data_IF_758069340017
#
_entry.id   IF_758069340017
#
_cell.length_a   1.000
_cell.length_b   1.000
_cell.length_c   1.000
_cell.angle_alpha   90.00
_cell.angle_beta   90.00
_cell.angle_gamma   90.00
#
_symmetry.space_group_name_H-M   'P 1'
#
loop_
_entity.id
_entity.type
_entity.pdbx_description
1 polymer ?
#
# COMPACT_ATOMS: atom_id res chain seq x y z
N UNK A 1 -7.89 -1.69 -16.51
CA UNK A 1 -8.76 -1.94 -17.02
C UNK A 1 -9.60 -0.82 -16.35
N UNK A 2 -10.43 0.52 -16.68
CA UNK A 2 -10.69 1.77 -15.98
C UNK A 2 -11.92 0.97 -15.63
N UNK A 3 -11.22 1.35 -13.95
CA UNK A 3 -12.78 0.93 -13.13
C UNK A 3 -14.42 1.29 -13.57
N UNK A 4 -14.44 2.31 -13.93
CA UNK A 4 -15.61 2.79 -14.23
C UNK A 4 -15.77 2.02 -16.05
N UNK A 5 -15.23 1.64 -16.72
CA UNK A 5 -15.21 0.63 -18.16
C UNK A 5 -15.84 -0.55 -17.45
N UNK A 6 -15.27 -1.40 -16.39
CA UNK A 6 -15.61 -2.69 -15.65
C UNK A 6 -16.90 -2.99 -15.15
N UNK A 7 -17.19 -1.81 -14.46
CA UNK A 7 -18.93 -1.90 -13.90
C UNK A 7 -20.31 -1.09 -14.91
N UNK A 8 -19.29 -0.50 -15.46
CA UNK A 8 -20.23 -0.13 -16.98
C UNK A 8 -20.92 -1.32 -17.72
N UNK A 9 -19.68 -2.81 -17.95
CA UNK A 9 -19.96 -3.41 -18.56
C UNK A 9 -20.63 -4.14 -18.09
N UNK A 10 -20.78 -4.63 -16.87
CA UNK A 10 -21.45 -5.41 -15.99
C UNK A 10 -23.05 -5.25 -16.19
N UNK A 11 -23.12 -3.70 -16.24
CA UNK A 11 -24.54 -3.16 -16.23
C UNK A 11 -25.12 -2.82 -17.77
N UNK A 12 -23.81 -3.48 -18.13
CA UNK A 12 -24.58 -3.87 -19.87
C UNK A 12 -24.99 -4.98 -20.14
N UNK A 13 -24.19 -6.09 -19.49
CA UNK A 13 -24.27 -7.17 -19.83
C UNK A 13 -26.16 -7.84 -19.43
N UNK A 14 -26.08 -7.09 -17.85
CA UNK A 14 -27.33 -7.22 -16.91
C UNK A 14 -28.12 -6.36 -17.67
N UNK A 15 -28.35 -5.78 -18.62
CA UNK A 15 -29.12 -5.29 -19.67
C UNK A 15 -29.43 -3.87 -19.22
N UNK A 16 -28.99 -3.39 -17.85
CA UNK A 16 -29.57 -2.44 -17.21
C UNK A 16 -29.21 -0.61 -18.06
N UNK A 17 -28.59 -1.13 -18.72
CA UNK A 17 -27.82 -0.19 -19.98
C UNK A 17 -27.80 -0.50 -21.09
N UNK A 18 -27.84 0.48 -22.35
CA UNK A 18 -27.69 0.08 -23.54
C UNK A 18 -26.56 0.05 -24.39
N UNK A 19 -26.06 1.42 -23.82
CA UNK A 19 -24.01 1.06 -23.96
C UNK A 19 -23.46 1.83 -23.28
N UNK A 20 -22.20 1.02 -23.06
CA UNK A 20 -21.71 1.16 -22.26
C UNK A 20 -20.54 2.50 -23.04
N UNK A 21 -20.98 3.67 -22.09
CA UNK A 21 -20.18 4.96 -22.46
C UNK A 21 -18.45 5.39 -22.60
N UNK A 22 -18.02 4.54 -21.68
CA UNK A 22 -16.64 4.25 -21.09
C UNK A 22 -16.01 3.52 -22.29
N UNK A 23 -16.38 2.96 -23.25
CA UNK A 23 -15.88 1.69 -24.68
C UNK A 23 -15.14 2.67 -24.97
N UNK A 24 -13.96 1.93 -25.49
CA UNK A 24 -13.12 2.94 -26.66
C UNK A 24 -12.37 3.97 -26.05
N UNK A 25 -12.46 4.81 -24.75
CA UNK A 25 -11.94 5.84 -24.25
C UNK A 25 -10.08 5.03 -24.14
N UNK A 26 -9.68 5.87 -24.83
CA UNK A 26 -7.99 5.03 -24.79
C UNK A 26 -7.26 6.27 -24.46
N UNK A 27 -7.61 7.38 -23.87
CA UNK A 27 -6.92 8.61 -23.60
C UNK A 27 -7.20 9.31 -22.42
N UNK A 28 -7.18 9.05 -21.20
CA UNK A 28 -7.14 9.87 -19.89
C UNK A 28 -6.38 10.94 -19.80
N UNK A 29 -6.59 11.69 -19.34
CA UNK A 29 -6.27 12.90 -18.71
C UNK A 29 -4.70 12.18 -17.55
N UNK A 30 -3.28 12.77 -17.89
CA UNK A 30 -2.06 11.97 -17.29
C UNK A 30 -2.16 12.65 -15.92
N UNK A 31 -2.84 11.68 -14.88
CA UNK A 31 -2.19 12.31 -13.39
C UNK A 31 -1.00 12.23 -13.38
N UNK A 32 -0.89 13.49 -12.86
CA UNK A 32 0.93 14.18 -12.51
C UNK A 32 1.11 13.41 -11.04
N UNK A 33 1.83 12.54 -11.02
CA UNK A 33 2.28 11.66 -9.78
C UNK A 33 3.33 12.79 -9.15
N UNK A 34 2.87 13.28 -8.19
CA UNK A 34 3.80 13.98 -6.85
C UNK A 34 5.39 13.42 -7.13
N UNK A 35 6.67 14.04 -7.27
CA UNK A 35 8.29 13.34 -7.17
C UNK A 35 8.01 12.61 -6.05
N UNK A 36 8.52 11.55 -5.81
CA UNK A 36 8.40 10.12 -4.25
C UNK A 36 9.73 11.06 -3.97
N UNK A 37 9.84 11.57 -2.58
CA UNK A 37 10.88 12.23 -1.56
C UNK A 37 10.71 10.49 -0.90
N UNK A 38 12.17 10.40 -1.00
CA UNK A 38 12.62 9.26 -0.41
C UNK A 38 13.42 9.50 1.12
N UNK A 39 12.88 8.42 2.42
CA UNK A 39 13.60 9.03 3.27
C UNK A 39 15.30 8.66 3.16
N UNK A 40 15.88 9.26 3.89
CA UNK A 40 17.03 9.16 4.23
C UNK A 40 17.93 7.77 5.52
N UNK A 41 18.46 7.49 5.44
CA UNK A 41 18.48 6.23 6.41
C UNK A 41 18.70 6.49 7.72
N UNK A 42 19.17 8.36 8.19
CA UNK A 42 19.15 8.31 9.46
C UNK A 42 17.65 9.40 9.55
N UNK A 43 16.89 9.52 8.62
CA UNK A 43 14.97 9.98 8.81
C UNK A 43 14.53 8.61 8.90
N UNK A 44 14.73 7.78 8.19
CA UNK A 44 14.24 6.20 8.49
C UNK A 44 14.21 5.78 9.91
N UNK A 45 15.41 5.67 10.63
CA UNK A 45 16.23 5.52 12.01
C UNK A 45 14.87 6.48 13.29
N UNK A 46 15.27 7.78 12.62
CA UNK A 46 13.85 8.40 13.52
C UNK A 46 12.56 8.49 13.09
N UNK A 47 11.99 7.80 12.05
CA UNK A 47 10.44 7.45 12.16
C UNK A 47 10.31 6.18 12.81
N UNK A 48 11.31 5.22 12.80
CA UNK A 48 11.63 4.30 13.61
C UNK A 48 11.51 4.11 15.51
N UNK A 49 12.23 4.94 15.63
CA UNK A 49 12.26 5.83 17.07
C UNK A 49 10.76 6.64 17.00
N UNK A 50 10.23 7.20 16.81
CA UNK A 50 9.28 7.68 16.57
C UNK A 50 8.22 6.72 17.24
N UNK A 51 8.08 5.90 16.03
CA UNK A 51 6.79 4.55 16.45
C UNK A 51 6.96 4.30 17.52
N UNK A 52 7.91 3.95 18.53
CA UNK A 52 8.63 3.60 19.51
C UNK A 52 7.99 4.08 20.48
N UNK A 53 8.14 5.43 20.58
CA UNK A 53 7.55 6.45 21.56
C UNK A 53 6.26 6.70 21.45
N UNK A 54 5.50 6.20 20.25
CA UNK A 54 4.00 6.75 20.05
C UNK A 54 2.97 5.69 20.89
N UNK A 55 2.75 6.22 21.52
CA UNK A 55 1.42 5.65 22.63
C UNK A 55 -0.19 5.35 21.95
N UNK A 56 -0.08 4.78 20.54
CA UNK A 56 -1.06 4.57 20.05
C UNK A 56 -1.73 3.49 20.54
N UNK A 57 -3.17 3.56 21.08
CA UNK A 57 -3.79 2.68 21.86
C UNK A 57 -3.21 1.66 23.17
N UNK A 58 -3.38 2.33 23.89
CA UNK A 58 -3.10 1.57 25.31
C UNK A 58 -2.30 0.41 25.14
N UNK A 59 -1.45 0.08 24.55
CA UNK A 59 -0.05 -0.64 24.49
C UNK A 59 1.01 0.22 24.37
N UNK A 60 2.07 0.21 25.21
CA UNK A 60 3.28 0.31 25.03
C UNK A 60 3.98 -0.56 23.89
N UNK A 61 3.72 -0.75 23.08
CA UNK A 61 4.72 -1.50 21.78
C UNK A 61 5.69 -0.90 21.12
N UNK A 62 6.47 -1.63 21.07
CA UNK A 62 7.69 -1.24 20.24
C UNK A 62 7.18 -1.55 19.07
N UNK A 63 7.25 -0.62 18.16
CA UNK A 63 6.66 -0.82 16.48
C UNK A 63 7.38 0.00 15.57
N UNK A 64 9.12 -0.19 16.06
CA UNK A 64 10.19 0.77 15.25
C UNK A 64 10.55 -0.40 14.54
N UNK A 65 10.36 -1.90 14.79
CA UNK A 65 10.58 -3.20 14.00
C UNK A 65 10.29 -3.32 12.69
N UNK A 66 8.87 -2.81 12.08
CA UNK A 66 7.91 -2.51 11.56
C UNK A 66 8.62 -2.08 10.19
N UNK A 67 8.91 -0.95 11.15
CA UNK A 67 9.90 0.52 9.65
C UNK A 67 10.86 -0.16 9.16
N UNK A 68 11.91 -1.19 10.33
CA UNK A 68 13.12 -1.42 9.72
C UNK A 68 12.87 -2.50 8.87
N UNK A 69 12.08 -3.81 8.81
CA UNK A 69 11.42 -4.70 8.05
C UNK A 69 11.08 -3.91 6.57
N UNK A 70 10.43 -2.89 7.14
CA UNK A 70 10.20 -2.14 5.62
C UNK A 70 11.12 -1.44 4.83
N UNK A 71 11.98 -1.22 5.43
CA UNK A 71 12.97 0.17 4.62
C UNK A 71 14.27 -1.25 4.33
N UNK A 72 14.71 -1.72 5.38
CA UNK A 72 15.85 -2.68 5.17
C UNK A 72 15.60 -4.14 3.89
N UNK A 73 14.34 -4.52 4.20
CA UNK A 73 14.25 -5.84 3.65
C UNK A 73 13.02 -5.38 2.36
N UNK A 74 12.36 -4.45 2.02
CA UNK A 74 11.82 -4.21 0.81
C UNK A 74 10.27 -4.73 0.58
N UNK A 75 10.46 -4.91 2.03
CA UNK A 75 8.69 -5.81 2.11
C UNK A 75 7.58 -5.01 2.08
N UNK A 76 6.43 -5.57 0.76
CA UNK A 76 5.45 -4.83 1.35
C UNK A 76 4.66 -4.42 2.20
N UNK A 77 3.46 -3.56 2.46
CA UNK A 77 2.74 -3.48 3.79
C UNK A 77 2.36 -4.98 4.31
N UNK A 78 1.37 -5.66 3.02
CA UNK A 78 0.40 -6.10 3.43
C UNK A 78 2.00 -7.81 3.71
N UNK A 79 2.99 -7.81 2.92
CA UNK A 79 3.98 -8.72 3.56
C UNK A 79 4.35 -8.92 5.05
N UNK A 80 4.48 -7.37 5.22
CA UNK A 80 4.85 -7.56 6.53
C UNK A 80 3.52 -7.74 7.71
N UNK A 81 2.19 -7.53 6.99
CA UNK A 81 1.28 -7.54 8.19
C UNK A 81 0.56 -8.77 8.26
N UNK A 82 1.06 -9.69 7.27
CA UNK A 82 0.71 -11.64 7.45
C UNK A 82 1.73 -12.00 8.18
N UNK A 83 3.40 -11.51 8.22
CA UNK A 83 3.76 -11.99 9.01
C UNK A 83 3.83 -12.94 10.32
N UNK A 84 4.33 -14.00 10.22
CA UNK A 84 3.84 -14.92 11.43
C UNK A 84 5.34 -15.16 12.18
N UNK A 85 5.53 -15.84 13.88
CA UNK A 85 6.43 -16.31 14.06
C UNK A 85 7.43 -17.41 13.38
N UNK A 86 6.65 -18.47 12.64
CA UNK A 86 7.05 -19.33 11.52
C UNK A 86 7.69 -19.06 10.27
N UNK A 87 7.69 -17.69 9.97
CA UNK A 87 8.49 -16.99 8.95
C UNK A 87 9.59 -16.65 8.82
N UNK A 88 10.17 -16.57 10.09
CA UNK A 88 11.32 -15.82 10.55
C UNK A 88 12.10 -17.03 11.20
N UNK A 89 13.62 -17.51 10.26
CA UNK A 89 14.44 -17.79 10.94
C UNK A 89 15.47 -16.96 11.48
N UNK A 90 15.69 -17.38 12.69
CA UNK A 90 16.77 -16.74 13.60
C UNK A 90 17.83 -17.03 14.07
N UNK A 91 18.35 -18.62 13.67
CA UNK A 91 19.30 -19.23 13.54
C UNK A 91 20.68 -19.23 13.11
N UNK A 92 20.68 -18.29 12.61
CA UNK A 92 22.11 -17.36 10.84
C UNK A 92 23.27 -16.52 11.74
#
# INVERSE_FOLDING_TARGET
MLTLQAILELALDDKLIARNPARGIKTLPSIRHRKNVYLTYEQGEQVAAAADRHHLIGHAGRYGYVIHIAAYRGRRWSEIATLRPDDVDLEE
#
